data_IF_301043340764
#
_entry.id   IF_301043340764
#
_cell.length_a   1.000
_cell.length_b   1.000
_cell.length_c   1.000
_cell.angle_alpha   90.00
_cell.angle_beta   90.00
_cell.angle_gamma   90.00
#
_symmetry.space_group_name_H-M   'P 1'
#
loop_
_entity.id
_entity.type
_entity.pdbx_description
1 polymer ?
#
# COMPACT_ATOMS: atom_id res chain seq x y z
N UNK A 1 -37.52 25.57 71.81
CA UNK A 1 -36.90 26.14 70.77
C UNK A 1 -37.04 26.14 69.27
N UNK A 2 -37.62 26.75 68.57
CA UNK A 2 -37.75 26.70 67.10
C UNK A 2 -36.63 26.74 66.14
N UNK A 3 -36.06 25.73 65.21
CA UNK A 3 -35.14 25.94 64.01
C UNK A 3 -36.27 25.57 62.99
N UNK A 4 -36.18 26.50 62.61
CA UNK A 4 -36.80 26.75 60.69
C UNK A 4 -35.64 25.90 59.74
N UNK A 5 -36.18 24.86 58.77
CA UNK A 5 -35.16 24.22 57.50
C UNK A 5 -35.77 25.32 56.49
N UNK A 6 -34.55 25.94 55.94
CA UNK A 6 -34.74 26.35 54.38
C UNK A 6 -35.12 25.43 53.20
N UNK A 7 -35.85 25.13 52.91
CA UNK A 7 -35.98 24.58 51.40
C UNK A 7 -35.04 25.34 50.32
N UNK A 8 -33.59 25.09 49.96
CA UNK A 8 -33.27 25.63 48.66
C UNK A 8 -33.45 25.02 48.11
N UNK A 9 -34.32 25.32 46.65
CA UNK A 9 -34.99 24.57 45.28
C UNK A 9 -33.86 24.69 44.08
N UNK A 10 -33.06 23.82 43.92
CA UNK A 10 -32.23 24.09 43.20
C UNK A 10 -33.13 23.53 41.70
N UNK A 11 -32.42 25.29 40.75
CA UNK A 11 -33.09 24.50 39.59
C UNK A 11 -32.09 24.15 38.68
N UNK A 12 -32.42 23.04 37.92
CA UNK A 12 -31.42 22.37 37.21
C UNK A 12 -31.84 23.10 35.23
N UNK A 13 -30.84 23.86 35.22
CA UNK A 13 -30.51 24.39 33.61
C UNK A 13 -30.34 23.21 32.99
N UNK A 14 -31.40 23.06 32.02
CA UNK A 14 -30.93 21.50 31.09
C UNK A 14 -30.20 22.44 29.71
N UNK A 15 -28.97 22.40 29.46
CA UNK A 15 -28.45 22.53 28.35
C UNK A 15 -28.83 21.74 27.26
N UNK A 16 -29.53 21.92 26.43
CA UNK A 16 -29.85 21.27 25.42
C UNK A 16 -28.61 21.83 24.08
N UNK A 17 -27.62 20.67 24.01
CA UNK A 17 -26.50 21.27 22.95
C UNK A 17 -27.02 20.71 21.43
N UNK A 18 -26.92 21.64 21.05
CA UNK A 18 -27.44 21.05 19.15
C UNK A 18 -26.77 20.33 18.82
N UNK A 19 -27.32 19.09 18.42
CA UNK A 19 -26.78 18.03 17.56
C UNK A 19 -25.90 18.62 16.29
N UNK A 20 -24.84 18.83 16.08
CA UNK A 20 -23.79 19.27 15.20
C UNK A 20 -24.55 18.02 14.11
N UNK A 21 -24.93 18.56 13.34
CA UNK A 21 -25.51 17.83 12.10
C UNK A 21 -23.89 17.22 11.31
N UNK A 22 -23.68 16.15 11.10
CA UNK A 22 -22.48 15.96 10.66
C UNK A 22 -22.61 16.25 9.16
N UNK A 23 -21.67 17.60 8.67
CA UNK A 23 -22.21 17.58 7.11
C UNK A 23 -21.53 16.28 6.28
N UNK A 24 -22.31 16.61 5.62
CA UNK A 24 -22.33 14.88 4.65
C UNK A 24 -21.04 15.26 4.20
N UNK A 25 -19.74 14.81 4.16
CA UNK A 25 -18.63 14.79 3.51
C UNK A 25 -18.72 14.22 1.99
N UNK A 26 -18.90 15.04 0.99
CA UNK A 26 -19.55 14.41 -0.30
C UNK A 26 -18.16 13.81 -0.79
N UNK A 27 -18.66 12.20 -0.74
CA UNK A 27 -17.48 11.42 -1.20
C UNK A 27 -17.05 12.12 -2.20
N UNK A 28 -15.57 12.31 -2.97
CA UNK A 28 -14.97 12.89 -3.98
C UNK A 28 -15.48 12.01 -5.65
N UNK A 29 -16.78 12.79 -5.92
CA UNK A 29 -17.07 12.28 -7.07
C UNK A 29 -16.14 10.84 -8.25
N UNK A 30 -16.29 10.20 -7.72
CA UNK A 30 -15.52 9.55 -8.66
C UNK A 30 -14.36 8.07 -8.54
N UNK A 31 -14.67 7.81 -7.09
CA UNK A 31 -13.75 6.78 -5.97
C UNK A 31 -14.56 5.40 -6.91
N UNK A 32 -14.34 4.74 -8.04
CA UNK A 32 -14.55 3.57 -8.60
C UNK A 32 -13.89 2.54 -7.44
N UNK A 33 -14.07 1.85 -6.42
CA UNK A 33 -13.39 1.08 -6.04
C UNK A 33 -12.18 0.00 -7.01
N UNK A 34 -11.43 0.00 -6.41
CA UNK A 34 -10.59 -1.05 -7.08
C UNK A 34 -11.12 -2.56 -7.20
N UNK A 35 -11.59 -3.30 -8.08
CA UNK A 35 -11.96 -4.51 -8.51
C UNK A 35 -11.23 -5.48 -7.94
N UNK A 36 -11.41 -6.44 -7.05
CA UNK A 36 -10.34 -7.65 -7.04
C UNK A 36 -10.83 -9.20 -7.01
N UNK A 37 -10.04 -9.96 -7.37
CA UNK A 37 -10.03 -11.31 -6.95
C UNK A 37 -9.53 -11.93 -5.89
N UNK A 38 -9.85 -12.95 -5.20
CA UNK A 38 -9.20 -13.69 -4.11
C UNK A 38 -8.20 -14.76 -4.84
N UNK A 39 -7.17 -14.76 -4.67
CA UNK A 39 -5.84 -15.86 -5.02
C UNK A 39 -5.15 -16.34 -3.84
N UNK A 40 -5.63 -17.65 -3.97
CA UNK A 40 -4.65 -18.58 -2.42
C UNK A 40 -4.80 -17.28 -0.95
N UNK A 41 -6.18 -16.62 -1.03
CA UNK A 41 -6.44 -16.21 0.04
C UNK A 41 -6.06 -14.68 0.24
N UNK A 42 -5.07 -14.25 -0.78
CA UNK A 42 -4.57 -13.13 -0.82
C UNK A 42 -5.87 -11.66 -2.51
N UNK A 43 -6.36 -10.59 -1.51
CA UNK A 43 -6.75 -9.88 -2.38
C UNK A 43 -5.95 -9.24 -3.79
N UNK A 44 -6.13 -9.86 -4.78
CA UNK A 44 -5.27 -9.26 -5.85
C UNK A 44 -6.12 -8.39 -7.13
N UNK A 45 -5.93 -7.49 -7.27
CA UNK A 45 -6.48 -6.98 -8.40
C UNK A 45 -6.52 -7.15 -9.93
N UNK A 46 -8.02 -7.24 -10.24
CA UNK A 46 -8.35 -7.86 -11.00
C UNK A 46 -7.75 -8.13 -12.45
N UNK A 47 -7.28 -6.64 -12.63
CA UNK A 47 -6.99 -6.80 -13.65
C UNK A 47 -5.05 -6.42 -13.76
N UNK A 48 -4.44 -7.36 -12.69
CA UNK A 48 -3.22 -8.13 -12.69
C UNK A 48 -2.86 -9.21 -13.44
N UNK A 49 -1.82 -9.63 -14.05
CA UNK A 49 -1.02 -9.81 -14.66
C UNK A 49 -1.61 -11.35 -14.55
N UNK A 50 -1.42 -12.81 -15.46
CA UNK A 50 -1.71 -13.94 -14.70
C UNK A 50 -0.39 -14.38 -14.48
N UNK A 51 0.57 -13.87 -15.02
CA UNK A 51 1.90 -13.95 -14.25
C UNK A 51 2.21 -13.65 -12.83
N UNK A 52 0.89 -12.46 -12.61
CA UNK A 52 1.61 -11.92 -10.62
C UNK A 52 0.49 -12.60 -9.93
N UNK A 53 -0.79 -13.23 -10.46
CA UNK A 53 -1.72 -14.16 -10.36
C UNK A 53 -1.11 -15.04 -9.57
N UNK A 54 -0.03 -15.99 -10.97
CA UNK A 54 0.79 -17.45 -10.49
C UNK A 54 2.20 -16.92 -9.58
N UNK A 55 2.51 -16.20 -9.50
CA UNK A 55 3.71 -15.66 -8.36
C UNK A 55 2.89 -15.65 -6.77
N UNK A 56 1.55 -15.06 -6.69
CA UNK A 56 1.13 -15.07 -5.75
C UNK A 56 0.28 -16.30 -4.93
N UNK A 57 -0.55 -17.28 -5.63
CA UNK A 57 -0.82 -18.66 -5.60
C UNK A 57 0.60 -19.74 -5.27
N UNK A 58 1.84 -19.26 -5.83
CA UNK A 58 2.60 -20.00 -5.43
C UNK A 58 3.50 -19.99 -4.39
N UNK A 59 3.07 -18.68 -3.88
CA UNK A 59 3.97 -18.30 -2.65
C UNK A 59 2.92 -17.13 -1.92
N UNK A 60 1.92 -17.67 -1.87
CA UNK A 60 1.00 -17.12 -1.06
C UNK A 60 1.45 -16.22 0.55
N UNK A 61 2.31 -16.55 1.03
CA UNK A 61 3.54 -16.51 2.37
C UNK A 61 4.43 -15.79 2.25
N UNK A 62 4.66 -15.24 1.25
CA UNK A 62 5.69 -14.08 0.66
C UNK A 62 4.94 -12.75 0.38
N UNK A 63 3.72 -13.38 -0.26
CA UNK A 63 2.81 -12.30 -0.65
C UNK A 63 2.15 -11.32 0.62
N UNK A 64 1.51 -12.64 1.71
CA UNK A 64 1.72 -11.77 2.94
C UNK A 64 2.20 -10.93 3.32
N UNK A 65 3.65 -11.81 4.00
CA UNK A 65 4.93 -10.87 4.04
C UNK A 65 5.28 -9.41 3.94
N UNK A 66 4.92 -9.53 2.38
CA UNK A 66 5.30 -8.31 1.67
C UNK A 66 4.14 -6.78 2.55
N UNK A 67 2.67 -7.62 2.39
CA UNK A 67 1.73 -6.89 2.58
C UNK A 67 1.88 -6.09 4.23
N UNK A 68 2.52 -7.21 4.62
CA UNK A 68 3.09 -6.75 5.94
C UNK A 68 4.52 -5.77 6.18
N UNK A 69 4.97 -5.73 5.32
CA UNK A 69 5.97 -4.74 5.27
C UNK A 69 5.35 -3.25 4.85
N UNK A 70 4.82 -3.25 3.75
CA UNK A 70 3.90 -2.24 3.64
C UNK A 70 3.07 -1.98 4.83
N UNK A 71 2.53 -2.54 5.65
CA UNK A 71 1.58 -2.51 6.89
C UNK A 71 0.23 -2.58 6.42
N UNK A 72 -0.67 -2.29 7.49
CA UNK A 72 -1.86 -3.18 7.82
C UNK A 72 -2.88 -2.46 6.67
N UNK A 73 -2.63 -1.14 6.35
CA UNK A 73 -3.19 0.05 5.38
C UNK A 73 -3.34 -0.59 3.80
N UNK A 74 -2.14 -1.54 3.13
CA UNK A 74 -1.73 -2.05 2.36
C UNK A 74 -2.61 -3.34 1.90
N UNK A 75 -3.81 -4.17 1.33
CA UNK A 75 -4.59 -5.15 1.56
C UNK A 75 -4.61 -5.51 0.15
N UNK A 76 -4.39 -5.05 -0.85
CA UNK A 76 -4.91 -5.32 -2.29
C UNK A 76 -3.47 -5.41 -3.37
N UNK A 77 -2.81 -6.58 -3.56
CA UNK A 77 -2.04 -6.59 -4.20
C UNK A 77 -2.03 -6.12 -5.52
N UNK A 78 -1.10 -5.57 -6.39
CA UNK A 78 -1.49 -4.81 -7.73
C UNK A 78 -0.79 -5.52 -8.74
N UNK A 79 0.72 -6.29 -8.14
CA UNK A 79 1.50 -6.62 -9.20
C UNK A 79 2.79 -7.39 -8.80
N UNK A 80 2.97 -8.06 -9.16
CA UNK A 80 4.21 -9.56 -8.51
C UNK A 80 5.34 -9.49 -9.69
N UNK A 81 6.74 -9.64 -9.80
CA UNK A 81 7.47 -10.41 -10.37
C UNK A 81 8.32 -10.78 -9.43
N UNK A 82 9.17 -12.61 -9.97
CA UNK A 82 10.21 -13.04 -9.78
C UNK A 82 11.08 -13.04 -10.70
N UNK A 83 12.10 -13.10 -10.21
CA UNK A 83 13.60 -12.83 -10.94
C UNK A 83 14.51 -13.76 -10.96
N UNK A 84 14.19 -15.12 -11.78
CA UNK A 84 14.34 -16.40 -11.25
C UNK A 84 14.59 -17.15 -9.77
N UNK A 85 16.15 -17.53 -9.35
CA UNK A 85 16.24 -17.71 -7.63
C UNK A 85 16.03 -16.27 -7.16
N UNK A 86 16.54 -15.33 -7.95
CA UNK A 86 17.28 -14.06 -6.90
C UNK A 86 16.44 -13.35 -5.88
N UNK A 87 15.16 -13.09 -6.22
CA UNK A 87 14.37 -12.75 -5.52
C UNK A 87 12.99 -12.08 -6.35
N UNK A 88 11.95 -11.22 -5.78
CA UNK A 88 10.66 -11.45 -5.71
C UNK A 88 10.12 -10.08 -5.68
N UNK A 89 9.95 -8.96 -6.37
CA UNK A 89 8.92 -7.82 -6.17
C UNK A 89 7.59 -7.88 -6.14
N UNK A 90 7.03 -7.27 -4.99
CA UNK A 90 5.55 -6.95 -4.83
C UNK A 90 5.07 -5.90 -4.66
N UNK A 91 4.15 -5.53 -5.29
CA UNK A 91 3.48 -3.95 -5.05
C UNK A 91 1.92 -3.77 -4.69
N UNK A 92 1.53 -3.34 -3.61
CA UNK A 92 0.38 -3.36 -2.90
C UNK A 92 -0.21 -2.15 -2.86
N UNK A 93 -1.71 -2.04 -2.80
CA UNK A 93 -2.49 -0.50 -2.51
C UNK A 93 -3.48 -1.10 -1.81
N UNK A 94 -3.79 0.50 -0.81
CA UNK A 94 -4.98 0.59 0.01
C UNK A 94 -5.99 0.47 -1.39
N UNK A 95 -6.33 0.58 -2.39
CA UNK A 95 -7.72 1.03 -2.88
C UNK A 95 -7.71 2.36 -3.12
N UNK A 96 -7.40 3.15 -1.98
CA UNK A 96 -7.77 4.21 -2.20
C UNK A 96 -7.21 5.66 -3.53
N UNK A 97 -8.16 6.23 -3.65
CA UNK A 97 -7.93 7.53 -4.72
C UNK A 97 -7.49 8.62 -3.88
N UNK A 98 -6.19 8.91 -4.06
CA UNK A 98 -5.21 10.40 -3.47
C UNK A 98 -5.62 11.16 -3.95
N UNK A 99 -5.63 11.58 -5.47
CA UNK A 99 -5.82 12.67 -6.15
C UNK A 99 -6.79 12.63 -6.90
N UNK A 100 -6.73 13.39 -8.19
CA UNK A 100 -8.14 13.85 -9.22
C UNK A 100 -8.38 12.68 -10.32
N UNK A 101 -7.21 11.89 -10.21
CA UNK A 101 -7.56 10.63 -11.67
C UNK A 101 -7.66 9.56 -10.62
N UNK A 102 -8.67 8.73 -10.43
CA UNK A 102 -9.42 7.79 -10.03
C UNK A 102 -9.15 6.83 -10.75
N UNK A 103 -8.23 6.68 -11.36
CA UNK A 103 -7.42 5.23 -11.64
C UNK A 103 -5.70 5.35 -11.49
N UNK A 104 -5.40 6.54 -11.83
CA UNK A 104 -4.01 6.98 -11.46
C UNK A 104 -3.49 6.90 -10.43
N UNK A 105 -4.35 7.38 -9.49
CA UNK A 105 -3.94 8.29 -8.37
C UNK A 105 -4.40 7.26 -7.21
N UNK A 106 -3.62 6.34 -7.34
CA UNK A 106 -3.64 5.45 -5.99
C UNK A 106 -2.25 5.24 -5.17
N UNK A 107 -2.41 5.08 -4.06
CA UNK A 107 -1.03 4.96 -2.95
C UNK A 107 -0.94 3.11 -3.79
N UNK A 108 0.76 3.34 -3.54
CA UNK A 108 1.18 2.50 -3.80
C UNK A 108 2.63 1.74 -2.83
N UNK A 109 2.61 1.11 -2.20
CA UNK A 109 3.81 0.77 -1.73
C UNK A 109 4.69 -0.54 -2.74
N UNK A 110 6.13 -0.83 -2.58
CA UNK A 110 6.74 -1.84 -3.10
C UNK A 110 8.11 -2.64 -2.17
N UNK A 111 8.30 -3.49 -1.91
CA UNK A 111 9.14 -4.63 -1.63
C UNK A 111 9.62 -5.49 -2.20
N UNK A 112 11.15 -5.47 -2.69
CA UNK A 112 12.05 -6.12 -2.93
C UNK A 112 12.31 -6.95 -2.32
N UNK A 113 11.80 -8.61 -2.44
CA UNK A 113 12.46 -9.95 -1.16
C UNK A 113 13.71 -10.01 -1.90
N UNK A 114 14.67 -10.69 -0.93
CA UNK A 114 16.06 -11.49 -1.27
C UNK A 114 15.66 -13.15 -1.09
N UNK A 115 16.07 -13.74 -2.42
CA UNK A 115 15.25 -15.25 -2.41
C UNK A 115 16.63 -16.36 -2.07
N UNK A 116 17.79 -15.20 -2.00
CA UNK A 116 19.11 -16.12 -2.34
C UNK A 116 19.37 -16.38 -0.82
N UNK A 117 19.10 -16.54 0.12
CA UNK A 117 19.23 -16.96 1.67
C UNK A 117 19.92 -15.99 1.78
N UNK A 118 21.28 -15.13 1.41
CA UNK A 118 22.32 -14.39 1.89
C UNK A 118 22.03 -13.29 1.41
N UNK A 119 23.37 -12.14 2.24
CA UNK A 119 23.08 -10.77 1.98
C UNK A 119 23.68 -10.37 1.26
N UNK A 120 22.64 -9.34 -0.15
CA UNK A 120 23.68 -8.82 -1.26
C UNK A 120 23.14 -7.67 -1.32
N UNK A 121 24.21 -6.71 -2.05
CA UNK A 121 23.42 -5.25 -2.27
C UNK A 121 22.20 -5.87 -3.45
N UNK A 122 21.56 -4.84 -2.87
CA UNK A 122 20.05 -4.69 -3.59
C UNK A 122 19.30 -3.37 -3.52
N UNK A 123 18.60 -2.78 -4.57
CA UNK A 123 18.03 -1.24 -4.68
C UNK A 123 16.38 -1.75 -5.34
N UNK A 124 15.65 -0.96 -4.67
CA UNK A 124 14.03 -0.53 -5.12
C UNK A 124 14.22 0.88 -4.98
N UNK A 125 13.45 0.92 -6.31
CA UNK A 125 13.25 1.93 -6.34
C UNK A 125 11.59 2.58 -6.97
N UNK A 126 10.66 2.99 -6.44
CA UNK A 126 9.32 3.14 -6.94
C UNK A 126 9.21 4.63 -7.90
N UNK A 127 8.87 4.97 -8.80
CA UNK A 127 8.25 5.73 -9.49
C UNK A 127 6.94 6.08 -9.60
N UNK A 128 6.40 7.26 -9.37
CA UNK A 128 5.07 7.13 -9.91
C UNK A 128 4.88 7.72 -11.59
N UNK A 129 3.81 7.91 -11.66
CA UNK A 129 3.35 8.84 -13.37
C UNK A 129 3.38 9.92 -13.84
N UNK A 130 4.45 11.01 -12.26
CA UNK A 130 4.31 11.89 -13.24
C UNK A 130 5.68 12.49 -13.10
N UNK A 131 6.24 13.20 -13.88
CA UNK A 131 7.68 13.33 -13.71
C UNK A 131 7.53 14.66 -12.30
N UNK A 132 7.37 15.22 -12.25
CA UNK A 132 7.59 16.10 -11.38
C UNK A 132 7.51 15.72 -9.54
N UNK A 133 7.16 14.41 -9.47
CA UNK A 133 7.24 13.58 -8.16
C UNK A 133 8.58 13.00 -8.50
N UNK A 134 9.04 13.25 -7.36
CA UNK A 134 10.79 12.80 -6.85
C UNK A 134 10.64 11.16 -6.68
N UNK A 135 10.81 10.56 -7.55
CA UNK A 135 11.37 9.06 -7.02
C UNK A 135 11.53 8.47 -5.74
N UNK A 136 11.14 7.53 -5.06
CA UNK A 136 11.51 6.66 -3.61
C UNK A 136 11.94 5.64 -3.51
N UNK A 137 13.31 5.58 -3.36
CA UNK A 137 13.77 4.11 -3.07
C UNK A 137 14.78 4.19 -1.88
N UNK A 138 15.01 2.58 -1.80
CA UNK A 138 15.83 2.20 -0.91
C UNK A 138 17.04 1.46 -1.29
N UNK A 139 18.12 1.39 -0.57
CA UNK A 139 18.77 0.66 -1.51
C UNK A 139 19.89 0.43 -0.20
N UNK A 140 20.94 -0.83 -0.59
CA UNK A 140 21.91 -1.13 0.33
C UNK A 140 22.02 -2.73 0.45
N UNK A 141 22.66 -3.06 1.41
CA UNK A 141 23.21 -4.55 1.75
C UNK A 141 22.01 -5.27 2.64
N UNK A 142 20.96 -6.13 2.15
CA UNK A 142 20.18 -6.60 2.87
C UNK A 142 20.05 -8.42 2.52
N UNK A 143 19.50 -9.45 3.83
CA UNK A 143 19.38 -10.26 4.04
C UNK A 143 17.77 -10.54 3.47
N UNK A 144 16.88 -9.91 3.55
CA UNK A 144 15.56 -10.41 3.57
C UNK A 144 15.20 -9.61 2.11
N UNK A 145 14.99 -8.10 2.53
CA UNK A 145 14.10 -7.27 1.28
C UNK A 145 15.07 -5.72 1.25
N UNK A 146 14.64 -4.96 0.14
CA UNK A 146 14.84 -3.86 0.15
C UNK A 146 13.11 -3.35 -0.08
N UNK A 147 13.23 -2.20 0.63
CA UNK A 147 11.84 -1.40 1.05
C UNK A 147 11.57 -1.59 2.26
N UNK A 148 10.08 -1.10 2.81
CA UNK A 148 9.19 -0.66 1.70
C UNK A 148 9.36 0.48 1.56
N UNK A 149 8.50 1.02 0.10
CA UNK A 149 9.06 2.04 -0.45
C UNK A 149 7.92 2.53 -0.85
N UNK A 150 7.33 3.68 -0.55
CA UNK A 150 5.98 4.29 -1.33
C UNK A 150 5.47 5.48 -1.84
N UNK A 151 4.62 5.48 -3.15
CA UNK A 151 4.38 6.48 -3.84
C UNK A 151 2.76 6.74 -3.56
N UNK A 152 2.23 7.99 -3.47
CA UNK A 152 0.89 8.21 -2.79
C UNK A 152 -0.04 8.04 -4.27
N UNK A 153 0.61 8.22 -5.45
CA UNK A 153 0.18 8.11 -6.83
C UNK A 153 0.73 7.01 -7.68
N UNK A 154 1.08 5.76 -7.14
CA UNK A 154 2.21 4.80 -8.15
C UNK A 154 1.35 3.72 -8.72
N UNK A 155 -0.16 4.22 -8.68
CA UNK A 155 -0.73 2.86 -9.36
C UNK A 155 -0.21 2.34 -10.80
N UNK A 156 -0.34 3.79 -11.76
CA UNK A 156 0.17 3.37 -12.82
C UNK A 156 2.14 3.84 -13.08
N UNK A 157 2.64 3.79 -12.46
CA UNK A 157 4.33 3.99 -11.49
C UNK A 157 4.76 2.91 -11.85
N UNK A 158 6.15 2.66 -11.67
CA UNK A 158 6.71 1.59 -12.05
C UNK A 158 8.09 1.33 -11.08
N UNK A 159 7.87 0.12 -10.62
CA UNK A 159 9.15 -0.46 -9.86
C UNK A 159 10.32 -0.96 -10.49
N UNK A 160 11.82 -0.01 -10.20
CA UNK A 160 12.54 -0.76 -10.43
C UNK A 160 13.29 -1.83 -9.53
N UNK A 161 14.01 -2.76 -9.75
CA UNK A 161 14.53 -3.77 -8.82
C UNK A 161 16.24 -3.97 -9.45
N UNK A 162 17.02 -3.99 -8.57
CA UNK A 162 18.69 -4.49 -8.93
C UNK A 162 19.31 -5.52 -7.88
N UNK A 163 19.78 -6.11 -7.94
CA UNK A 163 20.23 -6.93 -7.17
C UNK A 163 21.78 -7.43 -7.79
N UNK A 164 22.84 -6.81 -7.07
CA UNK A 164 24.39 -7.36 -7.33
C UNK A 164 24.66 -8.99 -6.51
N UNK A 165 25.32 -9.64 -6.89
CA UNK A 165 26.19 -10.69 -6.25
C UNK A 165 27.42 -10.78 -7.00
N UNK A 166 28.24 -10.69 -6.40
CA UNK A 166 29.98 -10.61 -6.33
C UNK A 166 30.12 -9.05 -7.66
N UNK A 167 29.63 -8.56 -7.75
CA UNK A 167 29.74 -6.75 -8.31
C UNK A 167 28.81 -6.89 -9.52
N UNK A 168 28.27 -7.83 -9.91
CA UNK A 168 27.33 -8.07 -10.73
C UNK A 168 26.16 -7.75 -10.78
N UNK A 169 25.02 -7.60 -11.70
CA UNK A 169 23.91 -7.77 -11.84
C UNK A 169 23.32 -8.61 -11.85
N UNK A 170 22.67 -9.40 -10.94
CA UNK A 170 21.51 -10.44 -10.94
C UNK A 170 20.08 -10.32 -11.25
N UNK A 171 19.87 -9.05 -11.09
CA UNK A 171 18.32 -8.45 -11.27
C UNK A 171 18.63 -7.07 -11.57
N UNK A 172 17.93 -6.25 -12.66
CA UNK A 172 18.07 -5.27 -13.17
C UNK A 172 17.06 -4.98 -13.92
N UNK A 173 15.89 -4.86 -13.26
CA UNK A 173 14.50 -5.11 -14.02
C UNK A 173 12.86 -3.67 -13.64
N UNK A 174 12.59 -3.60 -14.98
CA UNK A 174 11.57 -2.26 -14.16
C UNK A 174 10.33 -3.58 -14.35
N UNK A 175 9.47 -2.67 -13.47
CA UNK A 175 8.26 -3.73 -13.18
C UNK A 175 7.33 -2.79 -13.61
N UNK A 176 6.29 -1.83 -14.81
CA UNK A 176 4.99 -1.93 -14.63
C UNK A 176 3.88 -2.10 -13.42
N UNK A 177 3.37 -1.39 -12.29
CA UNK A 177 2.95 -1.55 -11.10
C UNK A 177 1.49 -1.73 -11.42
N UNK A 178 0.55 -1.25 -12.15
CA UNK A 178 -0.88 -1.22 -12.26
C UNK A 178 -0.46 -1.80 -13.84
N UNK A 179 -2.28 -2.19 -14.33
CA UNK A 179 -2.52 -2.41 -15.80
C UNK A 179 -3.03 -0.63 -16.55
N UNK A 180 -1.58 -0.22 -16.81
CA UNK A 180 -2.12 1.54 -17.41
C UNK A 180 -1.36 0.94 -18.63
N UNK A 181 -2.86 1.33 -19.71
CA UNK A 181 -2.61 1.53 -21.02
C UNK A 181 -2.33 2.91 -21.60
#
# INVERSE_FOLDING_TARGET
MRFGGVCAALLAATLTVPAASAADRAEPKGSTPLATVDVAGVKVDKEASDETKQIIAADAGAAAAAANACGSGYTISVTAARYGTYGTTYTWTNGKVTGDNAYYDRPICAVFFNDTGSAHYMRLKLADNYTSTPDVEDSGTFSSYAGPVYQNRGYCGRAYSNMKIGGKNVVDNYLQVGACN
#
